data_IF_807118315713
#
_entry.id   IF_807118315713
#
_cell.length_a   1.000
_cell.length_b   1.000
_cell.length_c   1.000
_cell.angle_alpha   90.00
_cell.angle_beta   90.00
_cell.angle_gamma   90.00
#
_symmetry.space_group_name_H-M   'P 1'
#
loop_
_entity.id
_entity.type
_entity.pdbx_description
1 polymer ?
#
# COMPACT_ATOMS: atom_id res chain seq x y z
N UNK A 1 -15.53 60.28 -22.47
CA UNK A 1 -16.04 59.13 -23.01
C UNK A 1 -16.35 58.19 -21.45
N UNK A 2 -16.96 58.51 -20.69
CA UNK A 2 -19.11 58.55 -21.39
C UNK A 2 -19.31 57.28 -22.21
N UNK A 3 -19.81 56.33 -21.31
CA UNK A 3 -21.52 55.27 -21.75
C UNK A 3 -20.56 53.67 -22.86
N UNK A 4 -21.24 52.96 -22.08
CA UNK A 4 -22.18 52.50 -21.34
C UNK A 4 -22.32 51.35 -20.89
N UNK A 5 -22.64 50.36 -19.84
CA UNK A 5 -23.08 49.28 -19.29
C UNK A 5 -24.73 48.85 -20.13
N UNK A 6 -24.67 47.22 -20.35
CA UNK A 6 -25.75 46.64 -20.20
C UNK A 6 -26.14 45.11 -20.72
N UNK A 7 -25.97 43.74 -20.23
CA UNK A 7 -26.98 42.99 -19.75
C UNK A 7 -27.08 42.17 -21.21
N UNK A 8 -27.02 40.89 -20.88
CA UNK A 8 -28.04 39.77 -21.53
C UNK A 8 -27.18 38.37 -20.62
N UNK A 9 -27.43 37.65 -19.99
CA UNK A 9 -29.06 37.31 -19.32
C UNK A 9 -29.22 36.24 -19.45
N UNK A 10 -28.60 34.53 -19.74
CA UNK A 10 -29.12 33.71 -19.79
C UNK A 10 -29.32 32.41 -18.71
N UNK A 11 -29.99 32.15 -17.98
CA UNK A 11 -30.13 31.31 -17.23
C UNK A 11 -30.04 29.98 -17.18
N UNK A 12 -28.79 28.94 -16.55
CA UNK A 12 -28.67 27.40 -17.04
C UNK A 12 -29.58 26.95 -15.83
N UNK A 13 -30.63 25.92 -15.79
CA UNK A 13 -31.41 25.31 -14.73
C UNK A 13 -30.37 24.23 -13.94
N UNK A 14 -30.75 24.50 -12.22
CA UNK A 14 -29.88 23.25 -11.54
C UNK A 14 -30.44 21.75 -12.00
N UNK A 15 -28.53 21.56 -12.09
CA UNK A 15 -28.69 19.83 -12.18
C UNK A 15 -28.48 19.34 -10.85
N UNK A 16 -29.51 18.31 -10.51
CA UNK A 16 -29.58 18.00 -9.20
C UNK A 16 -28.51 17.08 -9.44
N UNK A 17 -27.89 16.89 -8.36
CA UNK A 17 -26.47 15.99 -7.75
C UNK A 17 -26.94 14.82 -7.39
N UNK A 18 -27.92 14.29 -7.14
CA UNK A 18 -28.83 13.12 -6.85
C UNK A 18 -29.01 12.27 -7.45
N UNK A 19 -28.93 12.70 -9.24
CA UNK A 19 -29.17 11.71 -10.64
C UNK A 19 -27.91 10.87 -10.38
N UNK A 20 -26.62 12.10 -10.59
CA UNK A 20 -25.43 11.31 -11.34
C UNK A 20 -25.02 10.09 -10.46
N UNK A 21 -24.83 10.54 -9.13
CA UNK A 21 -24.56 9.10 -8.07
C UNK A 21 -24.99 7.64 -8.07
N UNK A 22 -26.56 7.84 -8.56
CA UNK A 22 -27.26 6.30 -8.72
C UNK A 22 -27.02 5.79 -10.27
N UNK A 23 -26.32 6.30 -11.18
CA UNK A 23 -25.98 5.91 -12.70
C UNK A 23 -24.63 5.13 -12.60
N UNK A 24 -23.73 5.56 -11.81
CA UNK A 24 -22.39 5.44 -11.42
C UNK A 24 -22.14 4.09 -10.92
N UNK A 25 -23.37 3.94 -9.56
CA UNK A 25 -23.76 2.36 -9.45
C UNK A 25 -23.98 1.22 -9.91
N UNK A 26 -24.66 1.44 -10.85
CA UNK A 26 -25.05 0.19 -12.11
C UNK A 26 -23.81 -0.01 -13.02
N UNK A 27 -22.88 1.10 -13.38
CA UNK A 27 -22.32 0.70 -14.50
C UNK A 27 -21.30 -0.04 -13.64
N UNK A 28 -20.92 -0.03 -12.31
CA UNK A 28 -19.99 -0.86 -11.63
C UNK A 28 -19.85 -2.38 -11.33
N UNK A 29 -21.57 -2.72 -11.53
CA UNK A 29 -21.47 -4.24 -11.24
C UNK A 29 -21.57 -4.76 -12.51
N UNK A 30 -22.00 -3.97 -13.84
CA UNK A 30 -21.55 -4.80 -15.15
C UNK A 30 -20.23 -5.17 -15.70
N UNK A 31 -19.58 -3.87 -14.89
CA UNK A 31 -17.61 -3.94 -15.27
C UNK A 31 -17.24 -5.15 -14.78
N UNK A 32 -17.84 -5.85 -13.77
CA UNK A 32 -17.13 -6.80 -12.65
C UNK A 32 -17.39 -7.90 -13.38
N UNK A 33 -19.00 -8.30 -14.33
CA UNK A 33 -18.95 -9.21 -14.45
C UNK A 33 -18.45 -9.75 -15.84
N UNK A 34 -17.95 -8.78 -16.63
CA UNK A 34 -17.65 -8.65 -17.81
C UNK A 34 -15.60 -8.95 -17.35
N UNK A 35 -15.12 -8.81 -16.68
CA UNK A 35 -13.71 -8.73 -16.16
C UNK A 35 -13.75 -10.18 -15.94
N UNK A 36 -14.32 -11.10 -15.66
CA UNK A 36 -13.75 -12.57 -14.91
C UNK A 36 -14.26 -13.29 -16.47
N UNK A 37 -14.52 -12.90 -17.83
CA UNK A 37 -14.88 -13.82 -18.79
C UNK A 37 -13.30 -13.30 -20.28
N UNK A 38 -12.71 -12.35 -19.63
CA UNK A 38 -12.03 -12.26 -20.88
C UNK A 38 -10.09 -12.34 -19.90
N UNK A 39 -10.12 -12.90 -18.82
CA UNK A 39 -8.63 -13.56 -18.31
C UNK A 39 -8.23 -15.18 -18.89
N UNK A 40 -9.28 -15.49 -19.22
CA UNK A 40 -9.14 -17.12 -20.33
C UNK A 40 -8.38 -17.54 -21.32
N UNK A 41 -8.22 -16.37 -22.45
CA UNK A 41 -7.67 -16.34 -23.71
C UNK A 41 -6.01 -15.70 -23.89
N UNK A 42 -5.57 -15.21 -22.98
CA UNK A 42 -3.92 -14.90 -23.20
C UNK A 42 -3.20 -15.63 -22.31
N UNK A 43 -2.24 -16.48 -22.93
CA UNK A 43 -1.71 -17.66 -22.47
C UNK A 43 -0.32 -17.14 -21.72
N UNK A 44 -0.26 -16.14 -20.06
CA UNK A 44 0.11 -15.99 -19.39
C UNK A 44 0.22 -16.81 -18.62
N UNK A 45 1.46 -17.37 -17.64
CA UNK A 45 1.15 -18.41 -16.73
C UNK A 45 0.48 -17.34 -15.38
N UNK A 46 -0.88 -17.34 -14.84
CA UNK A 46 -1.08 -16.62 -13.68
C UNK A 46 -0.24 -17.12 -12.66
N UNK A 47 0.55 -16.14 -11.84
CA UNK A 47 0.95 -16.21 -10.26
C UNK A 47 -0.47 -17.29 -9.90
N UNK A 48 0.73 -18.24 -9.37
CA UNK A 48 0.28 -19.26 -8.85
C UNK A 48 -0.51 -18.65 -7.60
N UNK A 49 -1.70 -18.27 -7.04
CA UNK A 49 -2.39 -19.29 -6.19
C UNK A 49 -1.75 -19.80 -5.24
N UNK A 50 -1.35 -19.65 -4.11
CA UNK A 50 -1.30 -21.16 -3.02
C UNK A 50 -3.04 -21.58 -3.52
N UNK A 51 -2.54 -23.04 -3.92
CA UNK A 51 -3.61 -23.79 -4.40
C UNK A 51 -4.28 -24.02 -2.79
N UNK A 52 -5.69 -23.43 -3.40
CA UNK A 52 -6.56 -23.69 -1.43
C UNK A 52 -6.35 -25.51 -1.46
N UNK A 53 -5.67 -25.51 -1.09
CA UNK A 53 -5.69 -27.03 -0.79
C UNK A 53 -7.16 -27.43 0.04
N UNK A 54 -7.97 -28.20 -0.44
CA UNK A 54 -9.21 -28.88 -0.65
C UNK A 54 -8.57 -29.46 0.85
N UNK A 55 -8.54 -29.25 1.75
CA UNK A 55 -8.48 -30.01 3.28
C UNK A 55 -9.16 -30.94 3.23
N UNK A 56 -8.60 -32.24 3.11
CA UNK A 56 -9.55 -33.30 2.77
C UNK A 56 -10.01 -33.73 4.18
N UNK A 57 -11.03 -33.13 4.67
CA UNK A 57 -11.40 -33.25 5.70
C UNK A 57 -10.92 -35.45 6.41
N UNK A 58 -10.03 -34.95 7.03
CA UNK A 58 -9.98 -36.49 8.01
C UNK A 58 -10.89 -36.19 8.72
N UNK A 59 -12.12 -37.56 8.82
CA UNK A 59 -12.92 -37.76 9.98
C UNK A 59 -12.61 -38.73 10.26
N UNK A 60 -11.73 -38.27 11.54
CA UNK A 60 -12.13 -38.70 12.66
C UNK A 60 -11.89 -40.30 13.01
N UNK A 61 -10.52 -40.60 13.72
CA UNK A 61 -10.41 -41.78 14.72
C UNK A 61 -9.85 -41.55 15.75
N UNK A 62 -10.41 -40.58 16.35
CA UNK A 62 -10.01 -40.68 18.08
C UNK A 62 -11.63 -41.57 18.60
N UNK A 63 -11.34 -42.55 19.51
CA UNK A 63 -12.28 -43.18 20.11
C UNK A 63 -13.25 -42.31 20.66
N UNK A 64 -14.62 -43.09 20.49
CA UNK A 64 -16.01 -42.48 20.99
C UNK A 64 -15.63 -42.97 22.51
N UNK A 65 -14.76 -41.74 23.51
CA UNK A 65 -15.97 -41.62 24.72
C UNK A 65 -16.90 -40.12 24.41
N UNK A 66 -17.82 -40.71 25.24
CA UNK A 66 -19.43 -39.67 24.94
C UNK A 66 -19.27 -38.37 24.35
N UNK A 67 -19.99 -37.49 23.84
CA UNK A 67 -19.80 -36.34 23.40
C UNK A 67 -20.21 -35.07 24.28
N UNK A 68 -18.98 -34.77 25.21
CA UNK A 68 -19.23 -34.48 25.95
C UNK A 68 -18.84 -32.90 25.40
N UNK A 69 -19.08 -31.50 25.75
CA UNK A 69 -19.02 -30.64 24.80
C UNK A 69 -17.59 -30.07 25.58
N UNK A 70 -16.66 -29.85 25.02
CA UNK A 70 -15.48 -29.59 25.76
C UNK A 70 -15.05 -28.35 26.92
N UNK A 71 -15.78 -27.65 26.40
CA UNK A 71 -15.81 -26.46 27.47
C UNK A 71 -16.74 -26.82 29.01
N UNK A 72 -17.58 -27.88 28.64
CA UNK A 72 -18.42 -28.29 30.06
C UNK A 72 -17.39 -28.67 31.05
N UNK A 73 -16.39 -29.85 30.29
CA UNK A 73 -15.22 -30.30 31.55
C UNK A 73 -14.48 -29.66 32.09
N UNK A 74 -14.06 -28.95 31.37
CA UNK A 74 -13.61 -27.47 31.89
C UNK A 74 -14.33 -26.01 32.53
N UNK A 75 -15.62 -26.41 32.60
CA UNK A 75 -16.66 -25.55 33.66
C UNK A 75 -16.42 -23.95 33.05
N UNK A 76 -16.07 -24.21 31.41
CA UNK A 76 -16.09 -22.37 30.70
C UNK A 76 -17.74 -22.63 29.88
N UNK A 77 -17.49 -21.46 29.66
CA UNK A 77 -18.83 -20.72 28.68
C UNK A 77 -17.60 -20.97 27.16
N UNK A 78 -18.94 -21.02 26.22
CA UNK A 78 -17.94 -21.30 24.85
C UNK A 78 -17.56 -19.94 24.01
N UNK A 79 -17.75 -19.02 24.75
CA UNK A 79 -17.23 -17.70 24.32
C UNK A 79 -15.63 -17.10 25.38
N UNK A 80 -15.37 -18.22 26.06
CA UNK A 80 -14.31 -17.68 26.97
C UNK A 80 -12.97 -17.47 26.42
N UNK A 81 -12.23 -16.51 27.01
CA UNK A 81 -10.87 -16.10 26.62
C UNK A 81 -9.89 -16.99 26.74
N UNK A 82 -9.07 -16.83 25.87
CA UNK A 82 -7.49 -17.97 25.87
C UNK A 82 -6.70 -18.16 27.17
N UNK A 83 -7.05 -17.13 28.38
CA UNK A 83 -6.39 -16.95 29.39
C UNK A 83 -7.25 -17.51 30.45
N UNK A 84 -8.98 -17.57 30.65
CA UNK A 84 -9.64 -18.51 31.07
C UNK A 84 -9.43 -19.75 30.60
N UNK A 85 -9.24 -20.31 29.66
CA UNK A 85 -8.94 -21.73 29.05
C UNK A 85 -7.79 -22.07 29.94
N UNK A 86 -6.46 -21.49 29.95
CA UNK A 86 -5.29 -22.06 30.90
C UNK A 86 -5.61 -21.81 31.67
N UNK A 87 -6.44 -21.01 32.71
CA UNK A 87 -6.49 -21.15 34.37
C UNK A 87 -7.49 -22.44 34.61
N UNK A 88 -8.60 -22.62 33.71
CA UNK A 88 -9.44 -24.01 34.45
C UNK A 88 -8.53 -25.20 34.31
N UNK A 89 -7.51 -25.18 33.12
CA UNK A 89 -6.89 -26.54 33.09
C UNK A 89 -6.14 -26.72 33.98
N UNK A 90 -5.14 -25.79 34.61
CA UNK A 90 -4.60 -25.74 35.39
C UNK A 90 -5.09 -26.38 36.69
N UNK A 91 -6.44 -25.98 37.36
CA UNK A 91 -6.83 -25.53 38.22
C UNK A 91 -7.31 -27.15 38.01
N UNK A 92 -8.27 -27.64 37.00
CA UNK A 92 -8.75 -28.58 37.14
C UNK A 92 -7.79 -29.92 36.88
N UNK A 93 -6.64 -29.81 36.26
CA UNK A 93 -5.48 -30.77 36.53
C UNK A 93 -5.21 -30.95 37.82
N UNK A 94 -5.18 -29.88 38.71
CA UNK A 94 -4.69 -30.20 39.97
C UNK A 94 -5.30 -30.49 40.89
N UNK A 95 -7.05 -30.75 40.43
CA UNK A 95 -8.02 -31.26 41.16
C UNK A 95 -7.79 -32.77 41.14
N UNK A 96 -8.07 -33.39 39.37
CA UNK A 96 -7.95 -34.72 39.10
C UNK A 96 -6.75 -35.50 40.24
N UNK A 97 -6.08 -35.07 40.87
CA UNK A 97 -4.89 -35.39 41.46
C UNK A 97 -3.69 -37.00 41.00
N UNK A 98 -4.56 -38.08 40.99
CA UNK A 98 -3.84 -39.20 40.49
C UNK A 98 -4.37 -39.82 39.92
N UNK A 99 -5.86 -39.40 39.49
CA UNK A 99 -7.12 -40.51 38.35
C UNK A 99 -6.21 -40.06 37.11
N UNK A 100 -5.38 -41.04 36.77
CA UNK A 100 -5.26 -40.70 35.35
C UNK A 100 -6.33 -40.79 33.98
N UNK A 101 -7.47 -41.23 34.31
CA UNK A 101 -8.55 -41.29 33.72
C UNK A 101 -9.47 -39.62 33.58
N UNK A 102 -8.92 -39.08 34.31
CA UNK A 102 -9.94 -37.79 34.49
C UNK A 102 -8.75 -36.76 34.08
N UNK A 103 -7.44 -36.99 34.25
CA UNK A 103 -6.23 -36.40 33.18
C UNK A 103 -6.40 -36.59 31.96
N UNK A 104 -6.17 -37.43 31.24
CA UNK A 104 -6.95 -37.74 30.38
C UNK A 104 -8.01 -36.97 29.38
N UNK A 105 -8.91 -36.67 29.97
CA UNK A 105 -10.20 -35.97 29.74
C UNK A 105 -10.10 -34.72 29.52
N UNK A 106 -9.32 -34.09 30.54
CA UNK A 106 -9.14 -32.60 30.73
C UNK A 106 -7.96 -32.32 29.83
N UNK A 107 -6.89 -33.21 29.28
CA UNK A 107 -5.79 -32.81 28.19
C UNK A 107 -6.39 -32.81 27.02
N UNK A 108 -7.43 -33.81 26.72
CA UNK A 108 -8.13 -33.72 25.80
C UNK A 108 -9.00 -32.66 24.83
N UNK A 109 -10.33 -32.47 25.70
CA UNK A 109 -10.72 -31.35 26.27
C UNK A 109 -9.85 -29.96 25.68
N UNK A 110 -9.07 -30.01 26.74
CA UNK A 110 -7.80 -28.68 26.48
C UNK A 110 -7.28 -28.58 25.01
N UNK A 111 -7.01 -29.98 24.06
CA UNK A 111 -6.10 -30.01 23.15
C UNK A 111 -7.51 -29.88 21.97
N UNK A 112 -8.73 -30.31 22.42
CA UNK A 112 -9.70 -29.75 21.35
C UNK A 112 -10.19 -28.78 21.01
N UNK A 113 -9.92 -27.67 22.06
CA UNK A 113 -10.51 -26.25 22.30
C UNK A 113 -9.01 -25.31 21.62
N UNK A 114 -7.85 -25.82 22.18
CA UNK A 114 -6.73 -25.68 20.83
C UNK A 114 -6.77 -25.88 19.28
N UNK A 115 -7.14 -26.78 18.95
CA UNK A 115 -6.98 -27.34 17.54
C UNK A 115 -8.59 -26.62 16.83
N UNK A 116 -9.83 -26.19 17.60
CA UNK A 116 -10.86 -25.52 17.08
C UNK A 116 -10.21 -24.35 16.91
N UNK A 117 -9.34 -23.44 17.73
CA UNK A 117 -8.99 -22.05 17.91
C UNK A 117 -8.38 -21.82 16.61
N UNK A 118 -7.01 -22.96 16.38
CA UNK A 118 -6.40 -22.49 15.68
C UNK A 118 -6.86 -22.67 14.24
N UNK A 119 -7.73 -24.23 13.93
CA UNK A 119 -9.02 -24.29 12.92
C UNK A 119 -9.67 -22.75 12.15
N UNK A 120 -10.44 -22.14 13.43
CA UNK A 120 -10.93 -20.97 13.41
C UNK A 120 -9.89 -19.66 13.09
N UNK A 121 -8.84 -19.32 13.33
CA UNK A 121 -7.86 -18.24 12.59
C UNK A 121 -7.17 -18.91 11.21
N UNK A 122 -7.39 -20.23 11.16
CA UNK A 122 -6.96 -20.54 9.71
C UNK A 122 -8.13 -20.66 8.90
N UNK A 123 -9.18 -20.79 9.18
CA UNK A 123 -10.45 -20.54 8.51
C UNK A 123 -10.57 -18.64 8.26
N UNK A 124 -10.27 -18.02 8.79
CA UNK A 124 -10.57 -16.28 8.45
C UNK A 124 -11.41 -16.17 9.80
N UNK A 125 -11.50 -16.42 10.63
CA UNK A 125 -13.08 -16.09 11.55
C UNK A 125 -12.54 -15.88 12.57
N UNK A 126 -11.53 -16.06 12.74
CA UNK A 126 -10.84 -15.37 14.41
C UNK A 126 -10.44 -13.91 14.61
N UNK A 127 -11.28 -13.06 15.21
CA UNK A 127 -10.83 -11.75 16.03
C UNK A 127 -9.48 -11.68 16.38
N UNK A 128 -7.98 -11.29 15.88
CA UNK A 128 -6.58 -11.43 15.90
C UNK A 128 -6.76 -10.09 16.16
N UNK A 129 -5.57 -9.83 17.02
CA UNK A 129 -5.26 -8.61 17.58
C UNK A 129 -4.30 -8.07 16.53
N UNK A 130 -4.55 -6.62 16.40
CA UNK A 130 -4.14 -5.86 14.58
C UNK A 130 -2.30 -6.18 14.81
N UNK A 131 -1.91 -6.22 15.82
CA UNK A 131 0.11 -6.07 15.91
C UNK A 131 0.20 -8.01 15.87
N UNK A 132 -0.66 -8.83 16.14
CA UNK A 132 -0.40 -10.28 15.31
C UNK A 132 -0.18 -10.43 14.53
N UNK A 133 -1.39 -9.76 13.76
CA UNK A 133 -2.25 -9.97 12.42
C UNK A 133 -1.19 -9.42 11.35
N UNK A 134 -0.60 -8.37 11.87
CA UNK A 134 0.87 -7.64 11.14
C UNK A 134 2.11 -7.83 11.82
N UNK A 135 2.50 -9.08 12.44
CA UNK A 135 3.70 -9.09 13.05
C UNK A 135 4.72 -9.37 11.92
N UNK A 136 3.86 -10.36 11.27
CA UNK A 136 4.62 -10.48 9.45
C UNK A 136 5.25 -9.26 8.82
N UNK A 137 4.55 -8.07 9.41
CA UNK A 137 5.24 -6.81 9.06
C UNK A 137 5.68 -5.76 9.49
N UNK A 138 6.72 -6.45 10.60
CA UNK A 138 7.68 -5.85 11.46
C UNK A 138 8.01 -4.40 10.51
N UNK A 139 7.80 -3.57 10.72
CA UNK A 139 8.91 -2.19 10.19
C UNK A 139 9.79 -2.02 11.22
N UNK A 140 10.89 -2.76 10.91
CA UNK A 140 12.10 -2.68 10.99
C UNK A 140 12.75 -1.24 11.25
N UNK A 141 12.47 -0.48 10.57
CA UNK A 141 13.14 0.92 10.43
C UNK A 141 12.09 1.83 10.62
N UNK A 142 11.68 2.82 11.36
CA UNK A 142 10.75 3.57 11.75
C UNK A 142 10.10 5.01 10.47
N UNK A 143 11.42 5.40 9.81
CA UNK A 143 11.65 6.12 8.40
C UNK A 143 11.51 5.32 6.84
N UNK A 144 11.40 4.39 6.91
CA UNK A 144 11.70 3.29 5.73
C UNK A 144 10.40 4.34 4.79
N UNK A 145 10.61 4.42 3.36
CA UNK A 145 9.79 5.25 2.26
C UNK A 145 9.01 3.90 2.28
N UNK A 146 7.53 4.04 2.44
CA UNK A 146 6.90 3.15 2.15
C UNK A 146 6.29 2.67 0.69
N UNK A 147 6.54 1.52 0.23
CA UNK A 147 6.04 1.21 -1.38
C UNK A 147 4.46 1.10 -1.60
N UNK A 148 4.32 2.04 -2.53
CA UNK A 148 3.14 2.40 -3.40
C UNK A 148 3.16 2.47 -4.90
N UNK A 149 3.02 1.04 -5.01
CA UNK A 149 2.74 1.24 -6.75
C UNK A 149 1.99 1.50 -7.66
N UNK A 150 1.95 3.13 -7.85
CA UNK A 150 0.63 4.35 -8.53
C UNK A 150 0.13 3.61 -9.72
N UNK A 151 -0.97 3.83 -10.13
CA UNK A 151 -2.05 3.05 -11.26
C UNK A 151 -0.99 3.47 -12.39
N UNK A 152 -1.18 2.33 -13.26
CA UNK A 152 -0.87 2.32 -14.58
C UNK A 152 -0.71 3.17 -15.86
N UNK A 153 -2.62 3.56 -15.49
CA UNK A 153 -2.09 4.55 -16.63
C UNK A 153 -1.72 6.25 -15.83
N UNK A 154 -1.31 6.13 -14.64
CA UNK A 154 -0.36 7.39 -14.32
C UNK A 154 0.60 7.41 -14.13
N UNK A 155 1.16 6.44 -14.06
CA UNK A 155 2.65 5.48 -14.31
C UNK A 155 2.97 5.87 -15.74
N UNK A 156 2.73 5.46 -16.52
CA UNK A 156 2.61 5.48 -17.82
C UNK A 156 2.89 7.16 -18.37
N UNK A 157 2.02 7.84 -17.80
CA UNK A 157 1.51 9.35 -18.36
C UNK A 157 3.19 10.09 -17.78
N UNK A 158 3.14 9.82 -16.49
CA UNK A 158 4.37 10.43 -15.66
C UNK A 158 5.76 10.61 -16.14
N UNK A 159 5.75 9.03 -17.31
CA UNK A 159 6.67 8.38 -17.29
C UNK A 159 6.92 8.66 -19.17
N UNK A 160 5.79 8.90 -19.67
CA UNK A 160 6.07 10.00 -20.86
C UNK A 160 6.84 11.15 -20.79
N UNK A 161 6.07 11.75 -19.77
CA UNK A 161 6.51 13.23 -20.12
C UNK A 161 8.16 13.21 -19.49
N UNK A 162 8.72 12.18 -18.49
CA UNK A 162 9.65 12.33 -18.05
C UNK A 162 10.92 11.58 -19.23
N UNK A 163 10.33 10.52 -20.24
CA UNK A 163 11.01 10.67 -21.22
C UNK A 163 11.51 11.68 -22.28
N UNK A 164 10.79 12.51 -22.45
CA UNK A 164 10.30 13.36 -23.35
C UNK A 164 11.43 14.94 -22.60
N UNK A 165 11.72 14.76 -21.58
CA UNK A 165 12.26 15.65 -20.94
C UNK A 165 13.83 15.28 -21.57
N UNK A 166 13.54 14.17 -21.27
CA UNK A 166 15.22 13.20 -21.16
C UNK A 166 15.63 13.63 -22.94
N UNK A 167 14.62 13.30 -23.64
CA UNK A 167 14.80 13.50 -25.50
C UNK A 167 15.19 14.82 -25.48
N UNK A 168 14.35 15.95 -25.32
CA UNK A 168 14.92 16.82 -25.03
C UNK A 168 16.31 17.58 -25.03
N UNK A 169 16.67 17.20 -23.48
CA UNK A 169 17.95 17.16 -22.85
C UNK A 169 19.01 16.31 -24.22
N UNK A 170 18.68 15.76 -24.75
CA UNK A 170 19.31 14.43 -25.42
C UNK A 170 19.69 15.24 -27.20
N UNK A 171 18.27 15.62 -27.78
CA UNK A 171 18.29 15.76 -28.97
C UNK A 171 19.12 17.45 -28.96
N UNK A 172 19.06 18.54 -27.85
CA UNK A 172 18.93 19.84 -28.25
C UNK A 172 19.83 20.24 -27.29
N UNK A 173 20.85 20.02 -26.59
CA UNK A 173 21.38 20.21 -25.68
C UNK A 173 22.09 22.06 -25.55
N UNK A 174 22.06 22.54 -26.50
CA UNK A 174 22.53 24.25 -26.76
C UNK A 174 21.34 25.00 -26.57
N UNK A 175 19.71 24.62 -26.54
CA UNK A 175 18.92 25.02 -26.31
C UNK A 175 18.27 24.94 -24.66
N UNK A 176 18.83 23.48 -24.28
CA UNK A 176 17.75 23.05 -22.84
C UNK A 176 18.49 23.76 -21.85
N UNK A 177 19.88 23.87 -21.87
CA UNK A 177 20.72 24.37 -20.11
C UNK A 177 19.61 23.58 -19.30
N UNK A 178 19.48 24.08 -18.41
CA UNK A 178 19.08 23.37 -17.17
C UNK A 178 17.34 23.47 -17.18
N UNK A 179 16.69 23.77 -18.14
CA UNK A 179 15.11 23.81 -18.36
C UNK A 179 14.68 22.59 -18.20
N UNK A 180 15.20 21.38 -19.02
CA UNK A 180 14.63 19.80 -18.39
C UNK A 180 14.80 19.31 -17.46
N UNK A 181 15.58 19.42 -16.40
CA UNK A 181 15.60 19.55 -15.12
C UNK A 181 14.91 20.19 -14.10
N UNK A 182 14.79 21.67 -14.26
CA UNK A 182 13.81 22.44 -13.37
C UNK A 182 12.42 22.04 -13.75
N UNK A 183 11.94 21.55 -15.19
CA UNK A 183 10.37 21.08 -15.64
C UNK A 183 10.57 19.58 -14.80
N UNK A 184 11.41 18.50 -15.27
CA UNK A 184 11.13 16.94 -14.41
C UNK A 184 11.09 17.49 -13.22
N UNK A 185 11.88 18.32 -12.34
CA UNK A 185 11.70 18.21 -10.63
C UNK A 185 10.09 19.05 -10.32
N UNK A 186 9.71 19.52 -11.20
CA UNK A 186 8.34 20.26 -11.15
C UNK A 186 7.29 19.57 -11.23
N UNK A 187 7.19 18.97 -12.67
CA UNK A 187 6.77 17.89 -13.18
C UNK A 187 6.41 16.35 -11.92
N UNK A 188 7.49 16.28 -11.65
CA UNK A 188 8.05 14.62 -10.86
C UNK A 188 6.94 15.73 -9.23
N UNK A 189 7.08 16.81 -8.70
CA UNK A 189 6.51 17.31 -7.45
C UNK A 189 4.98 17.56 -7.75
N UNK A 190 4.44 18.45 -8.59
CA UNK A 190 3.01 17.97 -8.86
C UNK A 190 2.27 16.45 -9.06
N UNK A 191 3.32 15.80 -9.69
CA UNK A 191 2.82 14.22 -10.01
C UNK A 191 2.92 13.78 -8.56
N UNK A 192 3.70 13.85 -7.67
CA UNK A 192 3.94 13.81 -6.41
C UNK A 192 2.90 14.02 -5.42
N UNK A 193 2.36 14.99 -5.21
CA UNK A 193 1.02 15.80 -4.66
C UNK A 193 0.34 15.38 -5.22
N UNK A 194 -0.25 15.52 -6.73
CA UNK A 194 -1.57 14.57 -7.13
C UNK A 194 -1.91 13.13 -6.65
N UNK A 195 -0.46 12.25 -6.64
CA UNK A 195 -0.66 11.17 -6.27
C UNK A 195 -0.95 11.00 -4.36
N UNK A 196 -0.37 11.61 -3.99
CA UNK A 196 -0.80 12.07 -2.33
C UNK A 196 -2.21 12.64 -2.09
N UNK A 197 -2.64 13.44 -2.93
CA UNK A 197 -3.99 13.60 -2.91
C UNK A 197 -4.79 12.68 -2.55
N UNK A 198 -5.13 11.40 -3.73
CA UNK A 198 -5.63 10.69 -3.75
C UNK A 198 -5.66 9.39 -2.74
N UNK A 199 -4.32 9.46 -2.33
CA UNK A 199 -4.58 8.35 -1.24
C UNK A 199 -4.81 9.21 0.24
N UNK A 200 -4.67 10.47 0.44
CA UNK A 200 -5.19 11.05 1.36
C UNK A 200 -6.34 12.53 1.13
N UNK A 201 -7.56 12.22 0.64
CA UNK A 201 -7.82 13.25 0.29
C UNK A 201 -8.25 14.30 1.45
N UNK A 202 -7.74 15.80 1.18
CA UNK A 202 -7.61 16.76 2.02
C UNK A 202 -9.75 16.40 2.69
N UNK A 203 -9.26 16.88 3.98
CA UNK A 203 -10.77 16.98 4.35
C UNK A 203 -11.50 17.83 4.13
N UNK A 204 -12.70 17.28 4.07
CA UNK A 204 -14.04 17.96 3.26
C UNK A 204 -14.59 19.34 4.20
N UNK A 205 -14.50 20.60 3.34
CA UNK A 205 -14.88 21.77 4.38
C UNK A 205 -15.81 21.19 5.79
N UNK A 206 -15.72 21.03 6.79
CA UNK A 206 -17.07 20.82 7.57
C UNK A 206 -16.79 19.31 8.85
N UNK A 207 -15.62 18.86 8.65
CA UNK A 207 -15.41 18.01 9.77
C UNK A 207 -14.19 18.21 10.69
N UNK A 208 -15.10 18.94 11.99
CA UNK A 208 -14.71 19.96 13.29
C UNK A 208 -13.10 18.91 13.71
N UNK A 209 -12.54 17.27 13.17
CA UNK A 209 -11.82 17.22 13.98
C UNK A 209 -10.13 18.09 14.12
N UNK A 210 -9.62 18.08 15.27
CA UNK A 210 -8.10 18.82 14.97
C UNK A 210 -7.33 18.18 14.04
N UNK A 211 -7.39 16.83 14.48
CA UNK A 211 -6.80 15.82 13.30
C UNK A 211 -6.44 15.90 11.52
N UNK A 212 -7.60 16.39 11.63
CA UNK A 212 -7.90 16.85 10.08
C UNK A 212 -7.76 17.50 9.21
N UNK A 213 -7.76 18.39 10.23
CA UNK A 213 -7.46 20.03 9.89
C UNK A 213 -5.34 20.53 9.43
N UNK A 214 -4.49 19.24 9.98
CA UNK A 214 -2.95 19.98 9.32
C UNK A 214 -2.90 18.50 8.39
N UNK A 215 -3.95 17.84 8.05
CA UNK A 215 -3.45 16.54 7.60
C UNK A 215 -3.25 16.77 5.88
N UNK A 216 -3.88 18.12 5.13
CA UNK A 216 -3.60 18.15 4.17
C UNK A 216 -2.54 19.03 3.76
N UNK A 217 -1.58 19.40 4.59
CA UNK A 217 -0.34 19.92 4.66
C UNK A 217 0.75 19.28 5.46
N UNK A 218 0.29 18.29 5.87
CA UNK A 218 1.07 16.91 6.09
C UNK A 218 1.69 16.07 4.69
N UNK A 219 0.13 16.24 4.11
CA UNK A 219 0.43 15.37 2.47
C UNK A 219 1.43 16.44 1.32
N UNK A 220 0.73 17.45 1.25
CA UNK A 220 1.53 18.24 0.38
C UNK A 220 2.78 18.31 0.95
N UNK A 221 3.65 18.28 1.91
CA UNK A 221 5.01 18.43 2.63
C UNK A 221 5.65 16.89 2.59
N UNK A 222 5.03 15.90 2.45
CA UNK A 222 5.29 14.68 2.04
C UNK A 222 5.71 14.21 1.07
N UNK A 223 5.13 14.61 0.35
CA UNK A 223 5.05 14.98 -2.01
C UNK A 223 5.94 15.88 -2.25
N UNK A 224 6.74 17.15 -1.66
CA UNK A 224 7.47 18.05 -2.04
C UNK A 224 8.56 17.47 -0.99
N UNK A 225 9.05 16.84 -0.33
CA UNK A 225 9.82 16.20 0.87
C UNK A 225 10.27 14.93 -0.39
N UNK A 226 9.20 14.18 -0.70
CA UNK A 226 9.72 12.91 -1.98
C UNK A 226 10.54 13.25 -3.45
N UNK A 227 9.85 14.23 -3.64
CA UNK A 227 10.04 15.35 -4.84
C UNK A 227 11.71 15.63 -4.81
N UNK A 228 11.51 16.67 -3.65
CA UNK A 228 13.37 17.16 -3.25
C UNK A 228 14.31 16.05 -3.76
N UNK A 229 13.84 14.97 -2.30
CA UNK A 229 14.85 14.11 -2.23
C UNK A 229 15.04 12.83 -3.56
N UNK A 230 13.80 12.52 -4.41
CA UNK A 230 13.77 12.33 -5.78
C UNK A 230 15.09 12.91 -6.90
N UNK A 231 15.15 14.55 -6.46
CA UNK A 231 15.82 15.56 -7.13
C UNK A 231 17.39 14.93 -6.52
N UNK A 232 17.60 15.87 -5.43
CA UNK A 232 18.91 15.05 -4.98
C UNK A 232 19.53 13.75 -5.05
N UNK A 233 18.72 12.97 -4.80
CA UNK A 233 18.86 11.53 -5.45
C UNK A 233 19.43 11.57 -7.02
N UNK A 234 18.64 11.82 -7.45
CA UNK A 234 19.60 12.06 -9.14
C UNK A 234 20.38 12.81 -9.22
N UNK A 235 20.79 14.08 -9.20
CA UNK A 235 21.97 14.70 -9.10
C UNK A 235 23.08 14.20 -8.15
N UNK A 236 23.26 13.41 -7.35
CA UNK A 236 24.03 12.62 -6.53
C UNK A 236 23.97 11.52 -7.20
N UNK A 237 23.68 10.63 -7.86
CA UNK A 237 24.13 9.64 -8.56
C UNK A 237 24.70 9.82 -9.69
N UNK A 238 24.45 10.64 -10.70
CA UNK A 238 25.05 11.13 -11.76
C UNK A 238 26.49 11.71 -11.96
N UNK A 239 26.32 12.94 -11.14
CA UNK A 239 27.59 13.24 -10.81
C UNK A 239 28.45 13.37 -9.83
N UNK A 240 27.77 13.59 -8.63
CA UNK A 240 28.25 14.23 -7.33
C UNK A 240 28.95 12.55 -7.06
N UNK A 241 28.47 11.15 -7.46
CA UNK A 241 29.05 9.99 -6.62
C UNK A 241 30.23 9.67 -7.86
N UNK A 242 30.27 9.72 -9.21
CA UNK A 242 31.06 9.76 -9.77
C UNK A 242 32.42 10.73 -9.68
N UNK A 243 32.17 12.12 -9.71
CA UNK A 243 32.92 12.77 -8.88
C UNK A 243 34.10 12.62 -7.69
N UNK A 244 33.02 12.03 -6.77
CA UNK A 244 33.88 11.88 -5.59
C UNK A 244 34.72 10.54 -5.39
N UNK A 245 33.96 9.45 -6.51
CA UNK A 245 34.81 8.09 -6.43
C UNK A 245 36.56 9.03 -7.09
N UNK A 246 36.31 9.66 -8.17
CA UNK A 246 37.16 9.61 -9.22
C UNK A 246 38.38 10.35 -8.10
N UNK A 247 37.84 11.40 -7.27
CA UNK A 247 38.63 12.27 -6.45
C UNK A 247 39.76 10.86 -5.35
N UNK A 248 38.75 10.22 -5.12
CA UNK A 248 39.18 9.07 -3.95
C UNK A 248 40.45 8.29 -4.13
N UNK A 249 40.00 8.07 -5.90
CA UNK A 249 41.08 7.22 -6.48
C UNK A 249 42.70 7.89 -7.49
N UNK A 250 41.90 9.44 -6.91
CA UNK A 250 42.71 10.29 -7.62
C UNK A 250 43.50 10.29 -8.95
N UNK A 251 42.03 10.11 -9.82
CA UNK A 251 42.03 9.95 -10.99
C UNK A 251 41.68 11.52 -11.62
N UNK A 252 42.02 11.52 -13.22
CA UNK A 252 41.50 12.66 -13.81
C UNK A 252 40.01 11.91 -14.59
N UNK A 253 38.98 12.81 -14.56
CA UNK A 253 37.78 12.37 -15.09
C UNK A 253 37.86 12.97 -16.48
N UNK A 254 37.51 11.84 -17.46
CA UNK A 254 37.32 12.16 -19.11
C UNK A 254 36.65 13.78 -19.54
N UNK A 255 37.28 14.09 -20.44
CA UNK A 255 36.69 15.55 -21.00
C UNK A 255 35.28 15.13 -21.35
N UNK A 256 34.77 14.56 -21.79
CA UNK A 256 33.37 14.07 -22.26
C UNK A 256 32.14 14.40 -21.08
N UNK A 257 32.64 13.81 -19.91
CA UNK A 257 31.85 13.31 -18.64
C UNK A 257 31.30 15.55 -17.88
N UNK A 258 33.14 16.48 -18.52
CA UNK A 258 32.72 17.49 -18.25
C UNK A 258 31.60 18.30 -18.96
N UNK A 259 31.79 17.60 -20.36
CA UNK A 259 30.67 18.31 -21.39
C UNK A 259 29.69 18.40 -21.33
N UNK A 260 28.88 17.24 -20.68
CA UNK A 260 27.68 15.98 -20.76
C UNK A 260 27.24 16.63 -19.19
N UNK A 261 27.99 17.19 -18.27
CA UNK A 261 27.56 17.15 -17.29
C UNK A 261 26.25 18.07 -16.76
N UNK A 262 25.29 18.91 -17.73
CA UNK A 262 24.12 18.99 -17.64
C UNK A 262 22.87 17.90 -17.99
N UNK A 263 23.61 17.05 -18.92
CA UNK A 263 23.06 15.96 -19.63
C UNK A 263 22.39 14.90 -18.79
N UNK A 264 23.32 14.05 -17.75
CA UNK A 264 23.61 13.53 -16.90
C UNK A 264 22.85 13.75 -15.52
N UNK A 265 22.79 15.10 -15.08
CA UNK A 265 22.28 15.51 -14.26
C UNK A 265 20.55 15.81 -14.58
N UNK A 266 20.16 15.99 -15.59
CA UNK A 266 18.82 15.99 -16.11
C UNK A 266 18.47 14.65 -16.77
N UNK A 267 18.79 13.91 -16.52
CA UNK A 267 18.78 12.23 -16.80
C UNK A 267 18.89 11.74 -15.49
N UNK A 268 19.74 11.72 -14.80
CA UNK A 268 19.42 11.26 -13.13
C UNK A 268 18.54 11.80 -12.43
N UNK A 269 18.14 13.02 -12.47
CA UNK A 269 16.61 13.92 -12.31
C UNK A 269 15.55 12.90 -12.52
N UNK A 270 15.58 13.07 -14.01
CA UNK A 270 13.99 12.34 -14.52
C UNK A 270 13.75 11.17 -14.25
N UNK A 271 15.12 10.22 -14.18
CA UNK A 271 14.66 8.68 -13.89
C UNK A 271 14.51 8.84 -12.71
N UNK A 272 15.16 9.81 -11.81
CA UNK A 272 14.39 9.51 -9.75
C UNK A 272 13.76 9.72 -9.91
N UNK A 273 13.18 11.15 -10.50
CA UNK A 273 11.60 11.50 -10.08
C UNK A 273 10.40 10.12 -10.79
N UNK A 274 10.65 9.84 -11.76
CA UNK A 274 10.14 8.56 -12.12
C UNK A 274 10.09 7.48 -11.20
N UNK A 275 11.02 7.13 -10.88
CA UNK A 275 10.66 5.99 -9.81
C UNK A 275 10.36 6.25 -8.74
N UNK A 276 10.26 7.63 -8.15
CA UNK A 276 9.99 7.69 -6.82
C UNK A 276 8.56 8.12 -7.11
N UNK A 277 8.23 8.81 -8.03
CA UNK A 277 6.96 8.71 -8.35
C UNK A 277 6.21 7.30 -8.46
N UNK A 278 6.76 6.51 -9.19
CA UNK A 278 5.75 5.36 -9.68
C UNK A 278 5.68 4.15 -8.40
N UNK A 279 6.78 4.09 -7.74
CA UNK A 279 7.21 2.88 -6.69
C UNK A 279 6.81 3.57 -5.61
N UNK A 280 6.95 4.52 -4.74
CA UNK A 280 7.27 5.06 -3.43
C UNK A 280 6.10 6.35 -3.05
N UNK A 281 5.90 6.21 -1.65
CA UNK A 281 5.48 7.05 -0.54
C UNK A 281 5.84 8.04 0.16
#
# INVERSE_FOLDING_TARGET
MQVCERLVGTALPPVSVSCVYKQTRQLRSHRAAVRCRSLLSNGWPAPRCPQRQEIRTYRDVTTRVASEDPYQVLGLSSNANSEAVARSYKMKLREAGKDEAQKQRIESAHSSIMMAALTSRLQGGGAVAQEVRFADKAQYFPWRPKRYAAGRNFTLIVGAIQALMIAWCVLSPLTAGTQPLVTSAAVGAGANLFKQNQIFPPPTSGSEDPEKKGRGIKNVLRGLVLAIMATFLGCFLTVTLPDTIVGFFNRAMPYWFYESQVQLLSIGTAVSNFIMTAYFR
#
